data_IF_182593472363
#
_entry.id   IF_182593472363
#
_cell.length_a   1.000
_cell.length_b   1.000
_cell.length_c   1.000
_cell.angle_alpha   90.00
_cell.angle_beta   90.00
_cell.angle_gamma   90.00
#
_symmetry.space_group_name_H-M   'P 1'
#
loop_
_entity.id
_entity.type
_entity.pdbx_description
1 polymer ?
#
# COMPACT_ATOMS: atom_id res chain seq x y z
N UNK A 1 -2.15 6.99 23.50
CA UNK A 1 -3.10 6.09 23.14
C UNK A 1 -2.33 5.05 21.23
N UNK A 2 -2.40 6.36 20.50
CA UNK A 2 -1.63 5.73 19.17
C UNK A 2 -0.61 5.16 18.81
N UNK A 3 0.12 5.23 19.68
CA UNK A 3 1.43 5.03 19.59
C UNK A 3 2.10 3.70 20.46
N UNK A 4 0.52 2.75 21.02
CA UNK A 4 1.09 1.55 21.87
C UNK A 4 1.50 0.13 21.19
N UNK A 5 2.69 0.24 21.72
CA UNK A 5 3.19 -0.75 20.57
C UNK A 5 3.38 -2.22 21.82
N UNK A 6 2.63 -1.52 23.01
CA UNK A 6 2.34 -2.99 24.02
C UNK A 6 1.48 -4.54 22.91
N UNK A 7 1.92 -5.51 23.74
CA UNK A 7 1.36 -6.39 22.75
C UNK A 7 -0.02 -6.67 23.36
N UNK A 8 -1.40 -7.18 22.12
CA UNK A 8 -2.60 -7.44 22.25
C UNK A 8 -3.00 -8.92 23.21
N UNK A 9 -1.77 -9.68 22.78
CA UNK A 9 -2.15 -10.58 23.70
C UNK A 9 -0.55 -11.44 23.18
N UNK A 10 -0.17 -12.65 23.90
CA UNK A 10 0.91 -13.73 23.79
C UNK A 10 1.19 -13.97 22.77
N UNK A 11 2.50 -14.10 22.21
CA UNK A 11 2.56 -14.95 20.75
C UNK A 11 2.96 -16.45 20.72
N UNK A 12 1.78 -16.81 20.24
CA UNK A 12 1.91 -17.95 20.35
C UNK A 12 3.32 -18.91 20.19
N UNK A 13 3.75 -20.33 21.09
CA UNK A 13 5.02 -20.63 20.26
C UNK A 13 5.37 -21.22 19.51
N UNK A 14 4.57 -21.30 18.53
CA UNK A 14 4.89 -21.72 17.14
C UNK A 14 5.05 -21.06 16.42
N UNK A 15 4.42 -19.41 15.96
CA UNK A 15 4.68 -18.25 15.83
C UNK A 15 6.35 -17.93 16.53
N UNK A 16 6.19 -17.98 17.68
CA UNK A 16 7.73 -17.61 18.19
C UNK A 16 8.91 -18.66 18.11
N UNK A 17 8.87 -19.80 17.55
CA UNK A 17 9.81 -20.61 16.68
C UNK A 17 10.03 -20.48 15.98
N UNK A 18 9.57 -19.41 15.22
CA UNK A 18 10.09 -19.08 13.55
C UNK A 18 10.94 -18.07 13.45
N UNK A 19 11.74 -18.02 11.89
CA UNK A 19 12.58 -17.37 11.54
C UNK A 19 12.21 -15.89 11.96
N UNK A 20 12.59 -15.13 12.68
CA UNK A 20 11.73 -13.98 13.05
C UNK A 20 10.72 -13.88 13.96
N UNK A 21 10.39 -14.99 14.50
CA UNK A 21 9.48 -15.34 16.03
C UNK A 21 9.98 -14.09 16.97
N UNK A 22 10.66 -13.68 17.23
CA UNK A 22 10.97 -12.34 17.79
C UNK A 22 10.20 -10.94 17.75
N UNK A 23 10.08 -10.58 16.16
CA UNK A 23 9.85 -9.63 15.90
C UNK A 23 8.08 -9.56 15.78
N UNK A 24 7.62 -10.59 15.74
CA UNK A 24 5.83 -11.29 15.79
C UNK A 24 5.41 -10.78 17.14
N UNK A 25 5.04 -9.41 17.13
CA UNK A 25 4.37 -9.02 17.89
C UNK A 25 2.67 -8.58 17.91
N UNK A 26 2.29 -9.37 19.28
CA UNK A 26 0.70 -8.95 18.36
C UNK A 26 0.16 -7.99 19.16
N UNK A 27 0.03 -7.07 18.39
CA UNK A 27 -0.01 -5.07 18.62
C UNK A 27 -1.03 -5.19 17.65
N UNK A 28 -1.17 -3.65 17.92
CA UNK A 28 -2.32 -2.98 16.73
C UNK A 28 -1.93 -2.99 15.27
N UNK A 29 -0.41 -3.15 14.92
CA UNK A 29 0.42 -3.08 13.47
C UNK A 29 0.27 -4.74 13.15
N UNK A 30 -0.20 -5.94 14.07
CA UNK A 30 -0.29 -6.56 13.41
C UNK A 30 -1.69 -7.12 12.95
N UNK A 31 -2.94 -6.45 13.30
CA UNK A 31 -3.78 -6.48 13.18
C UNK A 31 -4.07 -5.50 11.78
N UNK A 32 -3.78 -4.38 11.45
CA UNK A 32 -3.23 -3.55 10.58
C UNK A 32 -2.73 -4.60 9.30
N UNK A 33 -1.38 -4.82 9.21
CA UNK A 33 -0.63 -5.71 8.13
C UNK A 33 -1.65 -7.15 7.83
N UNK A 34 -2.34 -7.93 9.21
CA UNK A 34 -3.65 -8.93 8.55
C UNK A 34 -4.41 -8.40 8.00
N UNK A 35 -4.64 -7.20 8.18
CA UNK A 35 -6.19 -6.83 7.46
C UNK A 35 -5.51 -5.85 5.96
N UNK A 36 -4.71 -5.53 5.53
CA UNK A 36 -3.46 -5.47 4.76
C UNK A 36 -3.30 -6.31 3.87
N UNK A 37 -2.46 -7.44 4.40
CA UNK A 37 -2.20 -8.87 3.98
C UNK A 37 -3.24 -9.32 2.92
N UNK A 38 -4.49 -9.79 3.41
CA UNK A 38 -5.97 -10.30 3.47
C UNK A 38 -6.49 -9.69 2.51
N UNK A 39 -6.54 -8.05 2.40
CA UNK A 39 -6.82 -7.49 1.12
C UNK A 39 -6.35 -7.88 -0.09
N UNK A 40 -4.77 -7.44 0.07
CA UNK A 40 -3.70 -7.82 -1.18
C UNK A 40 -4.17 -9.20 -1.39
N UNK A 41 -4.13 -10.12 -0.73
CA UNK A 41 -4.28 -11.55 -1.15
C UNK A 41 -6.08 -11.47 -1.96
N UNK A 42 -7.11 -10.76 -1.27
CA UNK A 42 -8.52 -10.80 -1.75
C UNK A 42 -8.00 -10.00 -3.63
N UNK A 43 -7.36 -9.37 -3.42
CA UNK A 43 -7.20 -8.77 -4.87
C UNK A 43 -6.50 -9.40 -5.72
N UNK A 44 -6.34 -10.30 -5.62
CA UNK A 44 -5.50 -11.50 -6.42
C UNK A 44 -7.06 -12.37 -6.94
N UNK A 45 -6.99 -12.54 -8.12
CA UNK A 45 -8.46 -13.37 -8.76
C UNK A 45 -8.18 -14.59 -8.67
N UNK A 46 -7.27 -15.54 -8.35
CA UNK A 46 -6.81 -16.93 -8.24
C UNK A 46 -7.84 -17.52 -6.87
N UNK A 47 -8.84 -16.71 -6.33
CA UNK A 47 -9.81 -16.81 -4.88
C UNK A 47 -10.64 -16.36 -4.70
N UNK A 48 -11.20 -15.36 -5.64
CA UNK A 48 -12.91 -15.32 -5.80
C UNK A 48 -13.64 -15.71 -6.92
N UNK A 49 -15.00 -16.74 -5.99
CA UNK A 49 -16.03 -16.86 -6.94
C UNK A 49 -16.61 -15.38 -7.28
N UNK A 50 -16.65 -15.15 -8.84
CA UNK A 50 -17.62 -13.86 -9.56
C UNK A 50 -18.54 -13.67 -8.78
N UNK A 51 -19.57 -13.96 -8.23
CA UNK A 51 -20.83 -13.39 -7.17
C UNK A 51 -20.82 -12.61 -6.42
N UNK A 52 -19.06 -12.73 -5.29
CA UNK A 52 -19.01 -11.16 -4.24
C UNK A 52 -18.39 -9.65 -5.24
N UNK A 53 -17.52 -9.98 -5.90
CA UNK A 53 -17.13 -9.17 -6.40
C UNK A 53 -18.11 -7.87 -7.49
N UNK A 54 -18.20 -7.16 -6.13
CA UNK A 54 -19.45 -5.72 -6.35
C UNK A 54 -18.00 -4.96 -7.08
N UNK A 55 -18.87 -4.38 -8.07
CA UNK A 55 -18.76 -2.91 -9.35
C UNK A 55 -16.94 -2.37 -8.94
N UNK A 56 -16.21 -2.59 -7.91
CA UNK A 56 -15.15 -1.89 -7.87
C UNK A 56 -13.81 -3.10 -8.37
N UNK A 57 -14.51 -4.05 -8.08
CA UNK A 57 -12.87 -5.33 -7.90
C UNK A 57 -13.21 -5.47 -9.77
N UNK A 58 -13.75 -5.21 -10.18
CA UNK A 58 -14.46 -5.63 -11.93
C UNK A 58 -13.66 -4.90 -12.95
N UNK A 59 -13.38 -2.94 -12.97
CA UNK A 59 -12.39 -2.89 -13.46
C UNK A 59 -11.20 -3.04 -13.24
N UNK A 60 -10.37 -3.35 -11.80
CA UNK A 60 -9.37 -4.41 -12.44
C UNK A 60 -8.64 -5.28 -12.27
N UNK A 61 -9.87 -6.36 -12.20
CA UNK A 61 -9.51 -7.62 -12.00
C UNK A 61 -9.66 -8.19 -13.54
N UNK A 62 -9.83 -7.71 -15.02
CA UNK A 62 -9.79 -7.76 -16.14
C UNK A 62 -8.19 -7.74 -16.87
N UNK A 63 -7.61 -6.63 -15.38
CA UNK A 63 -6.12 -6.57 -15.57
C UNK A 63 -5.46 -7.17 -15.22
N UNK A 64 -5.13 -7.95 -13.99
CA UNK A 64 -4.88 -8.85 -13.09
C UNK A 64 -5.04 -9.96 -13.36
N UNK A 65 -4.87 -11.11 -14.71
CA UNK A 65 -4.59 -12.30 -14.75
C UNK A 65 -4.07 -13.24 -13.85
N UNK A 66 -4.43 -14.24 -13.62
CA UNK A 66 -3.26 -14.56 -11.96
C UNK A 66 -2.16 -14.05 -11.63
N UNK A 67 -1.67 -13.36 -10.61
CA UNK A 67 -0.66 -12.70 -10.43
C UNK A 67 -0.49 -12.86 -8.69
N UNK A 68 0.96 -13.65 -8.77
CA UNK A 68 1.39 -13.59 -7.32
C UNK A 68 1.43 -11.94 -7.03
N UNK A 69 1.60 -11.06 -7.46
CA UNK A 69 1.37 -9.42 -7.18
C UNK A 69 0.50 -9.25 -6.18
N UNK A 70 -0.57 -9.82 -5.30
CA UNK A 70 -1.36 -9.69 -4.61
C UNK A 70 -0.35 -10.25 -3.09
N UNK A 71 -0.29 -11.82 -3.61
CA UNK A 71 0.85 -12.25 -2.44
C UNK A 71 2.02 -11.73 -2.03
N UNK A 72 2.65 -11.57 -3.36
CA UNK A 72 3.69 -10.36 -3.16
C UNK A 72 3.54 -9.20 -2.40
N UNK A 73 2.38 -8.35 -2.52
CA UNK A 73 2.33 -7.06 -1.96
C UNK A 73 2.22 -7.66 -0.41
N UNK A 74 1.40 -8.70 -0.35
CA UNK A 74 0.89 -9.12 1.27
C UNK A 74 2.76 -9.42 1.59
N UNK A 75 3.23 -10.01 0.90
CA UNK A 75 4.63 -10.53 1.63
C UNK A 75 5.36 -9.08 2.04
N UNK A 76 5.41 -7.72 1.38
CA UNK A 76 6.15 -7.08 1.79
C UNK A 76 5.13 -6.05 2.64
N UNK A 77 3.84 -6.27 2.82
CA UNK A 77 3.43 -5.54 3.98
C UNK A 77 3.47 -6.81 5.52
N UNK A 78 3.80 -7.80 5.17
CA UNK A 78 4.61 -9.09 6.06
C UNK A 78 5.88 -8.32 6.67
N UNK A 79 6.89 -8.03 5.88
CA UNK A 79 8.23 -7.82 6.07
C UNK A 79 7.90 -6.65 6.60
N UNK A 80 7.28 -5.54 6.15
CA UNK A 80 7.60 -3.92 6.42
C UNK A 80 6.58 -4.11 8.28
N UNK A 81 5.49 -4.85 8.58
CA UNK A 81 4.95 -5.45 9.90
C UNK A 81 6.58 -5.84 10.63
N UNK A 82 7.27 -6.67 10.16
CA UNK A 82 8.55 -7.08 10.79
C UNK A 82 9.55 -6.55 11.42
N UNK A 83 9.72 -5.26 10.13
CA UNK A 83 10.62 -4.20 10.74
C UNK A 83 10.43 -3.21 11.37
N UNK A 84 8.47 -2.76 11.26
CA UNK A 84 8.07 -1.54 12.03
C UNK A 84 8.33 -2.13 13.12
N UNK A 85 8.33 -3.48 14.08
CA UNK A 85 8.46 -4.18 15.31
C UNK A 85 9.15 -4.29 15.72
N UNK A 86 10.86 -4.67 14.63
CA UNK A 86 12.09 -4.46 14.89
C UNK A 86 12.94 -3.10 15.31
N UNK A 87 12.49 -2.00 14.60
CA UNK A 87 12.36 -0.50 14.81
C UNK A 87 11.76 0.00 16.04
N UNK A 88 10.61 -1.07 16.55
CA UNK A 88 9.88 -0.24 18.08
C UNK A 88 10.42 -1.09 19.43
N UNK A 89 11.58 -2.00 19.28
CA UNK A 89 12.01 -2.80 19.67
C UNK A 89 13.69 -2.59 20.18
N UNK A 90 14.54 -2.26 19.26
CA UNK A 90 15.41 -2.02 19.06
C UNK A 90 15.69 -0.15 19.87
N UNK A 91 15.04 0.33 18.95
CA UNK A 91 15.15 1.96 19.30
C UNK A 91 14.93 2.44 20.54
N UNK A 92 14.90 2.08 22.03
CA UNK A 92 14.68 2.68 23.11
C UNK A 92 16.21 2.14 23.67
N UNK A 93 17.06 1.06 23.15
CA UNK A 93 18.35 0.85 23.53
C UNK A 93 19.17 1.20 22.51
N UNK A 94 18.90 1.38 21.45
CA UNK A 94 20.09 2.28 20.45
C UNK A 94 19.81 3.54 19.96
N UNK A 95 18.80 4.42 20.22
CA UNK A 95 18.73 5.64 20.75
C UNK A 95 17.96 6.84 21.34
N UNK A 96 17.78 5.86 22.63
CA UNK A 96 17.34 5.94 23.74
C UNK A 96 15.90 6.91 23.77
N UNK A 97 15.34 6.62 22.73
CA UNK A 97 13.77 6.77 22.14
C UNK A 97 13.00 6.01 21.92
N UNK A 98 11.58 5.95 21.96
CA UNK A 98 10.47 5.36 21.24
C UNK A 98 10.98 5.07 20.08
N UNK A 99 10.36 4.08 19.17
CA UNK A 99 10.63 3.93 17.96
C UNK A 99 9.78 4.67 16.82
N UNK A 100 8.38 4.85 17.57
CA UNK A 100 7.58 6.00 16.80
C UNK A 100 8.51 7.78 16.53
N UNK A 101 9.00 8.08 17.64
CA UNK A 101 10.07 9.02 17.16
C UNK A 101 11.13 8.96 16.56
N UNK A 102 11.44 7.59 15.89
CA UNK A 102 12.50 7.13 14.75
C UNK A 102 11.74 7.49 13.59
N UNK A 103 10.29 7.05 13.34
CA UNK A 103 9.49 6.93 12.53
C UNK A 103 8.93 8.20 11.93
N UNK A 104 8.74 8.93 12.66
CA UNK A 104 7.87 9.70 12.58
C UNK A 104 8.82 11.15 11.67
N UNK A 105 10.12 11.42 11.57
CA UNK A 105 11.01 12.06 10.48
C UNK A 105 10.77 11.34 9.42
N UNK A 106 10.70 10.30 9.00
CA UNK A 106 10.47 9.42 7.75
C UNK A 106 9.30 9.30 7.14
N UNK A 107 8.21 9.52 8.20
CA UNK A 107 6.70 9.54 7.49
C UNK A 107 6.51 10.94 7.06
N UNK A 108 7.18 11.85 7.89
CA UNK A 108 7.16 13.18 7.36
C UNK A 108 7.85 14.01 6.08
N UNK A 109 8.92 13.32 6.29
CA UNK A 109 9.72 13.44 4.57
C UNK A 109 9.36 12.49 3.55
N UNK A 110 8.32 11.62 3.69
CA UNK A 110 8.02 10.67 2.67
C UNK A 110 6.74 11.40 2.17
N UNK A 111 5.89 11.81 2.83
CA UNK A 111 4.63 12.64 2.82
C UNK A 111 4.82 14.05 2.09
N UNK A 112 6.53 15.01 2.61
CA UNK A 112 6.62 15.86 1.77
C UNK A 112 6.85 15.96 0.14
N UNK A 113 7.89 14.60 0.25
CA UNK A 113 8.11 13.84 -1.10
C UNK A 113 7.22 13.93 -1.99
N UNK A 114 5.89 13.11 -1.82
CA UNK A 114 4.88 12.71 -2.37
C UNK A 114 3.71 13.64 -3.01
N UNK A 115 3.73 14.93 -1.98
CA UNK A 115 2.75 16.19 -2.08
C UNK A 115 3.74 16.85 -3.00
N UNK A 116 5.02 16.99 -2.89
CA UNK A 116 6.04 17.63 -4.07
C UNK A 116 5.67 16.88 -5.44
N UNK A 117 5.76 15.66 -5.25
CA UNK A 117 5.62 14.85 -6.54
C UNK A 117 4.06 15.40 -7.41
N UNK A 118 3.22 15.10 -6.46
CA UNK A 118 1.68 15.36 -7.06
C UNK A 118 1.49 16.78 -7.74
N UNK A 119 2.06 17.67 -6.62
CA UNK A 119 2.35 18.92 -7.09
C UNK A 119 2.43 19.70 -8.13
N UNK A 120 4.20 19.64 -8.04
CA UNK A 120 4.91 19.93 -8.80
C UNK A 120 5.28 19.03 -10.08
N UNK A 121 5.42 17.90 -9.77
CA UNK A 121 5.91 17.13 -11.22
C UNK A 121 5.00 16.94 -11.95
N UNK A 122 3.44 16.52 -11.06
CA UNK A 122 2.29 16.00 -12.01
C UNK A 122 1.62 16.87 -12.47
N UNK A 123 1.45 17.78 -11.79
CA UNK A 123 0.79 18.92 -11.41
C UNK A 123 -0.52 18.96 -11.16
N UNK A 124 -1.13 17.64 -10.54
CA UNK A 124 -2.36 17.14 -10.07
C UNK A 124 -2.71 16.94 -8.53
N UNK A 125 -3.66 17.42 -8.14
CA UNK A 125 -4.02 16.94 -6.70
C UNK A 125 -4.00 15.48 -6.51
N UNK A 126 -3.40 15.51 -5.05
CA UNK A 126 -3.18 13.75 -4.61
C UNK A 126 -4.43 13.36 -4.23
N UNK A 127 -4.58 11.89 -5.02
CA UNK A 127 -5.86 11.29 -5.12
C UNK A 127 -6.20 10.80 -3.44
N UNK A 128 -5.67 11.08 -2.59
CA UNK A 128 -5.88 11.29 -0.93
C UNK A 128 -6.77 12.08 -1.03
N UNK A 129 -7.25 13.44 -2.00
CA UNK A 129 -8.07 14.10 -1.69
C UNK A 129 -9.44 13.71 -2.38
N UNK A 130 -9.56 13.12 -3.46
CA UNK A 130 -10.84 12.23 -3.83
C UNK A 130 -11.24 11.23 -3.26
N UNK A 131 -10.56 10.21 -2.60
CA UNK A 131 -11.09 9.00 -2.24
C UNK A 131 -9.90 8.55 -1.18
N UNK A 132 -9.95 9.04 0.56
CA UNK A 132 -8.97 8.42 1.24
C UNK A 132 -8.74 6.91 1.29
N UNK A 133 -9.83 6.26 1.19
CA UNK A 133 -10.15 4.58 1.39
C UNK A 133 -9.42 3.94 0.34
N UNK A 134 -9.96 4.58 -0.99
CA UNK A 134 -8.85 3.97 -2.24
C UNK A 134 -7.39 4.09 -1.96
N UNK A 135 -7.18 5.43 -1.67
CA UNK A 135 -5.86 5.92 -1.98
C UNK A 135 -4.86 5.45 -1.07
N UNK A 136 -5.05 4.93 0.37
CA UNK A 136 -4.57 4.53 1.06
C UNK A 136 -4.49 2.81 0.90
N UNK A 137 -5.17 2.61 0.83
CA UNK A 137 -4.98 0.63 0.60
C UNK A 137 -4.76 0.55 -0.81
N UNK A 138 -5.02 0.58 -1.88
CA UNK A 138 -4.87 0.43 -3.64
C UNK A 138 -3.83 1.45 -3.98
N UNK A 139 -2.87 2.84 -3.32
CA UNK A 139 -1.40 3.57 -3.92
C UNK A 139 -0.79 2.58 -3.64
N UNK A 140 -0.13 1.68 -2.60
CA UNK A 140 0.55 1.04 -2.46
C UNK A 140 1.15 -0.63 -3.27
N UNK A 141 -0.16 -0.75 -3.64
CA UNK A 141 0.21 -2.04 -4.73
C UNK A 141 -0.21 -1.04 -6.16
N UNK A 142 -0.74 -0.16 -6.39
CA UNK A 142 -0.18 0.51 -7.72
C UNK A 142 1.95 1.02 -7.52
N UNK A 143 2.04 1.34 -6.51
CA UNK A 143 3.54 1.08 -6.82
C UNK A 143 4.10 0.14 -6.83
N UNK A 144 3.76 -0.89 -6.65
CA UNK A 144 4.43 -2.14 -6.72
C UNK A 144 4.24 -2.70 -8.07
N UNK A 145 3.08 -2.30 -8.54
CA UNK A 145 2.87 -2.85 -10.05
C UNK A 145 3.75 -1.72 -11.33
N UNK A 146 4.26 -0.70 -10.85
CA UNK A 146 5.02 0.10 -11.39
C UNK A 146 5.70 -0.13 -11.54
N UNK A 147 6.61 -0.60 -10.36
CA UNK A 147 8.03 -1.26 -10.39
C UNK A 147 8.55 -2.80 -10.80
N UNK A 148 7.28 -3.23 -11.06
CA UNK A 148 7.45 -4.73 -11.34
C UNK A 148 7.03 -4.37 -13.19
N UNK A 149 6.43 -3.36 -13.29
CA UNK A 149 6.42 -3.03 -14.99
C UNK A 149 7.30 -2.54 -15.24
N UNK A 150 8.11 -1.86 -14.80
CA UNK A 150 9.61 -1.31 -15.12
C UNK A 150 10.82 -2.22 -15.20
N UNK A 151 10.51 -3.57 -14.49
CA UNK A 151 11.03 -4.80 -14.89
C UNK A 151 10.52 -5.72 -15.80
N UNK A 152 9.43 -5.10 -16.66
CA UNK A 152 9.26 -5.97 -17.59
C UNK A 152 8.12 -6.97 -17.82
N UNK A 153 7.44 -6.90 -16.51
CA UNK A 153 5.98 -7.13 -16.10
C UNK A 153 5.06 -7.14 -16.66
N UNK A 154 4.38 -8.03 -17.80
CA UNK A 154 3.22 -7.65 -18.11
C UNK A 154 2.91 -6.94 -19.28
N UNK A 155 3.88 -6.50 -20.60
CA UNK A 155 3.74 -5.24 -21.19
C UNK A 155 2.51 -4.82 -21.80
N UNK A 156 1.95 -5.84 -22.21
CA UNK A 156 0.32 -5.90 -22.51
C UNK A 156 -0.90 -5.07 -21.48
N UNK A 157 -0.37 -5.56 -20.40
CA UNK A 157 -1.37 -4.69 -19.66
C UNK A 157 -0.61 -3.37 -19.27
N UNK A 158 1.03 -2.81 -18.74
CA UNK A 158 1.16 -1.73 -19.09
C UNK A 158 0.82 -0.70 -20.56
N UNK A 159 0.66 -1.20 -21.11
CA UNK A 159 0.57 -0.53 -22.49
C UNK A 159 -1.91 -0.54 -22.45
N UNK A 160 -2.33 -1.40 -21.56
CA UNK A 160 -3.38 -1.17 -21.17
C UNK A 160 -3.96 0.23 -20.01
N UNK A 161 -2.57 0.20 -19.48
CA UNK A 161 -3.25 0.89 -17.91
C UNK A 161 -2.23 2.22 -18.76
N UNK A 162 -1.50 2.61 -19.21
CA UNK A 162 -1.05 3.43 -20.10
C UNK A 162 -1.82 4.75 -20.93
N UNK A 163 -2.30 3.54 -21.56
CA UNK A 163 -3.26 4.11 -22.58
C UNK A 163 -4.69 4.75 -21.88
N UNK A 164 -5.00 4.00 -20.70
CA UNK A 164 -6.22 4.41 -20.37
C UNK A 164 -6.08 5.74 -19.12
N UNK A 165 -4.46 6.22 -18.91
CA UNK A 165 -4.15 6.90 -18.14
C UNK A 165 -4.17 7.95 -18.71
N UNK A 166 -3.57 8.06 -20.10
CA UNK A 166 -3.36 8.94 -20.87
C UNK A 166 -4.84 9.51 -21.27
N UNK A 167 -6.02 8.73 -21.64
CA UNK A 167 -6.95 9.42 -21.51
C UNK A 167 -7.96 10.24 -20.48
N UNK A 168 -7.67 9.54 -19.18
CA UNK A 168 -7.85 10.22 -17.68
C UNK A 168 -7.38 11.20 -17.55
N UNK A 169 -6.25 11.24 -18.15
CA UNK A 169 -5.54 13.26 -18.34
C UNK A 169 -6.31 14.12 -19.10
N UNK A 170 -6.35 13.70 -20.67
CA UNK A 170 -6.84 14.06 -21.47
C UNK A 170 -8.44 14.56 -21.31
N UNK A 171 -8.77 14.18 -20.56
CA UNK A 171 -10.36 14.33 -20.03
C UNK A 171 -10.35 15.37 -18.78
N UNK A 172 -9.64 15.04 -17.68
CA UNK A 172 -9.48 16.05 -16.54
C UNK A 172 -8.99 17.25 -17.15
N UNK A 173 -7.83 17.53 -18.16
CA UNK A 173 -7.31 18.73 -18.61
C UNK A 173 -8.60 19.38 -19.42
N UNK A 174 -9.65 18.67 -20.08
CA UNK A 174 -11.04 19.23 -21.32
C UNK A 174 -11.77 20.09 -19.94
N UNK A 175 -12.00 19.11 -19.08
CA UNK A 175 -13.15 20.10 -18.05
C UNK A 175 -12.39 20.69 -17.13
N UNK A 176 -11.18 20.86 -16.86
CA UNK A 176 -10.48 22.13 -16.49
C UNK A 176 -10.46 23.15 -17.23
N UNK A 177 -10.42 23.07 -18.41
CA UNK A 177 -10.55 23.91 -19.97
C UNK A 177 -12.00 24.62 -19.70
N UNK A 178 -13.06 23.75 -19.65
CA UNK A 178 -14.22 24.31 -19.72
C UNK A 178 -15.10 24.81 -18.36
N UNK A 179 -14.15 24.41 -17.13
CA UNK A 179 -14.96 25.15 -15.88
C UNK A 179 -14.00 26.77 -16.35
N UNK A 180 -13.13 27.25 -16.72
CA UNK A 180 -11.81 28.22 -16.77
C UNK A 180 -12.95 28.80 -17.96
N UNK A 181 -13.54 28.35 -18.38
CA UNK A 181 -14.51 28.99 -19.76
C UNK A 181 -16.03 29.14 -19.41
N UNK A 182 -16.61 28.83 -18.33
CA UNK A 182 -17.46 29.13 -17.73
C UNK A 182 -17.48 30.31 -16.79
#
# INVERSE_FOLDING_TARGET
MFADTAPLAETPAVLASLPFGDLVVLNYSAVIAFVYMAWYILLDPLYVPSAVCSLITQSYSHLLAPSSVGSLGAALVYASYLFANFVSLTAPESFGMPGWQVALPVHLVAWTLQFIGHGVFERRKPALLDSLDQALITAPMFVLLEALFALGFRPELFKRVDKQAKINIQLFRAEATKAKAA
#
